data_IF_614771756495
#
_entry.id   IF_614771756495
#
_cell.length_a   1.000
_cell.length_b   1.000
_cell.length_c   1.000
_cell.angle_alpha   90.00
_cell.angle_beta   90.00
_cell.angle_gamma   90.00
#
_symmetry.space_group_name_H-M   'P 1'
#
loop_
_entity.id
_entity.type
_entity.pdbx_description
1 polymer ?
#
# COMPACT_ATOMS: atom_id res chain seq x y z
N UNK A 1 34.28 -38.31 -14.06
CA UNK A 1 33.87 -37.90 -12.60
C UNK A 1 34.07 -36.26 -12.54
N UNK A 2 33.11 -35.84 -13.54
CA UNK A 2 33.65 -34.30 -13.25
C UNK A 2 32.17 -33.62 -13.41
N UNK A 3 30.85 -34.32 -13.72
CA UNK A 3 29.49 -33.34 -13.72
C UNK A 3 28.78 -33.51 -12.65
N UNK A 4 29.13 -34.36 -11.76
CA UNK A 4 28.03 -34.62 -10.48
C UNK A 4 28.50 -33.32 -9.21
N UNK A 5 29.68 -32.63 -9.37
CA UNK A 5 29.83 -31.25 -8.35
C UNK A 5 29.15 -29.97 -8.95
N UNK A 6 28.73 -30.11 -10.34
CA UNK A 6 28.20 -28.40 -10.77
C UNK A 6 26.88 -27.95 -10.46
N UNK A 7 26.00 -29.00 -10.65
CA UNK A 7 24.77 -29.18 -9.78
C UNK A 7 24.59 -28.80 -8.40
N UNK A 8 25.56 -29.50 -7.48
CA UNK A 8 25.40 -28.87 -6.28
C UNK A 8 25.60 -27.94 -5.55
N UNK A 9 25.71 -26.43 -6.45
CA UNK A 9 26.46 -25.45 -6.11
C UNK A 9 25.21 -24.39 -6.68
N UNK A 10 24.78 -24.85 -7.96
CA UNK A 10 23.36 -23.95 -8.28
C UNK A 10 22.17 -24.17 -7.11
N UNK A 11 22.14 -25.17 -5.93
CA UNK A 11 20.76 -24.84 -4.99
C UNK A 11 21.00 -24.55 -3.94
N UNK A 12 22.57 -24.24 -3.59
CA UNK A 12 22.69 -23.18 -2.04
C UNK A 12 22.54 -21.63 -1.97
N UNK A 13 22.13 -21.35 -3.04
CA UNK A 13 22.05 -19.40 -3.00
C UNK A 13 20.25 -19.22 -2.89
N UNK A 14 19.35 -19.83 -2.85
CA UNK A 14 17.81 -19.39 -2.89
C UNK A 14 17.41 -19.67 -1.35
N UNK A 15 17.28 -18.25 -0.83
CA UNK A 15 16.90 -18.02 0.49
C UNK A 15 15.22 -17.86 0.04
N UNK A 16 14.31 -18.53 1.21
CA UNK A 16 13.10 -18.64 0.81
C UNK A 16 12.61 -17.05 1.15
N UNK A 17 12.72 -16.12 0.75
CA UNK A 17 11.31 -14.93 1.37
C UNK A 17 10.13 -15.83 1.54
N UNK A 18 9.65 -16.30 2.84
CA UNK A 18 8.37 -16.06 3.17
C UNK A 18 7.45 -15.47 2.86
N UNK A 19 6.90 -14.85 1.27
CA UNK A 19 5.80 -14.39 1.51
C UNK A 19 4.62 -15.06 2.09
N UNK A 20 3.62 -15.48 2.29
CA UNK A 20 2.69 -16.27 3.27
C UNK A 20 1.83 -15.41 2.38
N UNK A 21 1.53 -16.56 0.97
CA UNK A 21 0.08 -16.88 0.56
C UNK A 21 -0.34 -17.33 1.46
N UNK A 22 -1.85 -16.22 1.63
CA UNK A 22 -3.00 -17.19 2.24
C UNK A 22 -3.63 -18.22 1.51
N UNK A 23 -3.55 -19.43 1.61
CA UNK A 23 -3.92 -20.59 0.91
C UNK A 23 -5.35 -20.35 1.18
N UNK A 24 -5.65 -19.83 -0.04
CA UNK A 24 -7.49 -19.96 -0.51
C UNK A 24 -7.42 -21.78 -0.61
N UNK A 25 -8.39 -21.78 0.71
CA UNK A 25 -8.82 -23.44 0.75
C UNK A 25 -9.91 -23.44 -0.43
N UNK A 26 -9.65 -24.07 -1.28
CA UNK A 26 -10.23 -24.62 -2.37
C UNK A 26 -10.48 -26.12 -2.36
N UNK A 27 -11.45 -26.72 -0.78
CA UNK A 27 -12.72 -27.75 -1.97
C UNK A 27 -11.90 -28.94 -2.25
N UNK A 28 -11.31 -30.42 -1.42
CA UNK A 28 -11.82 -31.29 -1.88
C UNK A 28 -11.70 -32.47 -0.47
N UNK A 29 -12.86 -32.80 -0.17
CA UNK A 29 -13.45 -33.75 0.80
C UNK A 29 -12.11 -35.19 0.01
N UNK A 30 -11.63 -35.71 0.05
CA UNK A 30 -10.73 -37.25 -0.06
C UNK A 30 -11.86 -38.22 -0.21
N UNK A 31 -12.07 -38.70 -1.66
CA UNK A 31 -12.71 -39.90 -1.52
C UNK A 31 -12.10 -40.88 -0.51
N UNK A 32 -12.06 -41.28 1.14
CA UNK A 32 -11.98 -42.41 1.45
C UNK A 32 -13.28 -43.32 1.19
N UNK A 33 -12.88 -44.86 0.50
CA UNK A 33 -13.27 -45.28 -0.02
C UNK A 33 -14.11 -46.14 1.34
N UNK A 34 -15.79 -45.96 1.70
CA UNK A 34 -16.61 -46.51 2.74
C UNK A 34 -16.30 -48.31 3.05
N UNK A 35 -15.78 -48.36 4.05
CA UNK A 35 -15.83 -49.35 4.43
C UNK A 35 -17.61 -49.96 4.83
N UNK A 36 -18.04 -51.05 4.41
CA UNK A 36 -19.02 -51.53 4.06
C UNK A 36 -20.04 -51.43 5.46
N UNK A 37 -19.51 -51.27 6.78
CA UNK A 37 -20.37 -51.19 7.99
C UNK A 37 -20.67 -49.94 8.93
N UNK A 38 -20.04 -48.81 8.03
CA UNK A 38 -20.42 -47.52 8.92
C UNK A 38 -21.32 -46.65 7.80
N UNK A 39 -22.79 -47.04 8.60
CA UNK A 39 -24.12 -46.29 8.52
C UNK A 39 -23.86 -44.97 8.23
N UNK A 40 -23.98 -44.24 7.37
CA UNK A 40 -23.58 -43.10 6.80
C UNK A 40 -24.43 -42.19 7.65
N UNK A 41 -24.18 -41.31 8.94
CA UNK A 41 -24.80 -40.58 9.26
C UNK A 41 -24.89 -39.15 8.21
N UNK A 42 -25.83 -39.06 7.86
CA UNK A 42 -25.54 -37.67 6.72
C UNK A 42 -25.94 -36.86 8.18
N UNK A 43 -25.26 -35.32 8.64
CA UNK A 43 -25.02 -34.65 8.90
C UNK A 43 -26.68 -33.61 8.26
N UNK A 44 -27.85 -33.80 8.68
CA UNK A 44 -29.07 -32.70 7.84
C UNK A 44 -28.06 -32.09 6.93
N UNK A 45 -28.54 -32.37 5.91
CA UNK A 45 -28.06 -30.58 4.94
C UNK A 45 -28.98 -29.51 5.27
N UNK A 46 -27.85 -28.45 5.53
CA UNK A 46 -28.85 -27.10 6.30
C UNK A 46 -29.17 -26.67 5.20
N UNK A 47 -30.49 -26.84 4.79
CA UNK A 47 -31.34 -26.63 3.62
C UNK A 47 -31.50 -24.66 3.77
N UNK A 48 -31.47 -24.29 4.80
CA UNK A 48 -31.33 -22.58 5.00
C UNK A 48 -29.60 -22.10 4.17
N UNK A 49 -28.73 -22.77 4.24
CA UNK A 49 -27.95 -22.40 3.59
C UNK A 49 -27.44 -22.44 1.85
N UNK A 50 -28.74 -23.31 1.67
CA UNK A 50 -29.15 -23.42 -0.08
C UNK A 50 -29.61 -22.46 -0.81
N UNK A 51 -29.58 -21.68 0.30
CA UNK A 51 -30.86 -20.23 -0.88
C UNK A 51 -29.71 -19.17 -1.30
N UNK A 52 -30.78 -18.50 -2.02
CA UNK A 52 -29.86 -17.46 -2.51
C UNK A 52 -29.22 -16.06 -1.88
N UNK A 53 -30.52 -16.19 -0.83
CA UNK A 53 -30.31 -15.23 0.04
C UNK A 53 -28.55 -15.31 0.87
N UNK A 54 -28.77 -16.55 1.28
CA UNK A 54 -27.37 -17.11 1.93
C UNK A 54 -26.24 -17.00 1.35
N UNK A 55 -26.04 -16.90 -0.26
CA UNK A 55 -25.42 -17.39 -0.98
C UNK A 55 -24.75 -15.83 -1.17
N UNK A 56 -25.88 -14.47 -1.47
CA UNK A 56 -25.41 -13.37 -1.41
C UNK A 56 -24.83 -12.61 -0.15
N UNK A 57 -25.42 -12.91 1.00
CA UNK A 57 -24.71 -12.62 2.02
C UNK A 57 -23.35 -12.89 2.46
N UNK A 58 -23.24 -14.65 1.85
CA UNK A 58 -21.73 -14.96 2.28
C UNK A 58 -20.77 -14.18 1.01
N UNK A 59 -21.36 -13.60 0.06
CA UNK A 59 -20.35 -12.88 -1.70
C UNK A 59 -20.12 -11.37 -0.87
N UNK A 60 -21.26 -10.97 -0.13
CA UNK A 60 -21.22 -9.66 0.67
C UNK A 60 -19.91 -9.94 1.62
N UNK A 61 -19.86 -10.40 2.43
CA UNK A 61 -18.78 -11.20 3.36
C UNK A 61 -17.22 -11.28 2.75
N UNK A 62 -17.34 -11.90 1.52
CA UNK A 62 -15.93 -11.80 0.87
C UNK A 62 -15.62 -10.15 0.07
N UNK A 63 -16.43 -9.47 -0.16
CA UNK A 63 -16.90 -8.07 -0.92
C UNK A 63 -16.05 -7.27 0.36
N UNK A 64 -16.76 -7.47 1.45
CA UNK A 64 -16.64 -6.55 3.09
C UNK A 64 -15.01 -6.93 3.50
N UNK A 65 -14.39 -8.19 3.30
CA UNK A 65 -13.39 -8.73 3.04
C UNK A 65 -12.39 -8.21 2.53
N UNK A 66 -12.30 -8.62 0.70
CA UNK A 66 -11.57 -7.84 0.31
C UNK A 66 -11.57 -5.97 0.15
N UNK A 67 -12.27 -5.79 0.55
CA UNK A 67 -12.27 -4.29 0.72
C UNK A 67 -11.53 -3.77 1.59
N UNK A 68 -11.80 -4.41 2.68
CA UNK A 68 -11.25 -4.42 4.00
C UNK A 68 -9.23 -4.33 3.64
N UNK A 69 -9.22 -5.58 3.18
CA UNK A 69 -7.67 -5.62 2.96
C UNK A 69 -7.13 -4.77 1.86
N UNK A 70 -7.85 -4.39 0.52
CA UNK A 70 -7.58 -3.71 0.10
C UNK A 70 -7.19 -1.96 0.30
N UNK A 71 -8.11 -1.80 1.39
CA UNK A 71 -7.86 -0.63 1.91
C UNK A 71 -6.85 -0.50 2.73
N UNK A 72 -6.94 -1.15 3.64
CA UNK A 72 -5.40 -1.62 4.52
C UNK A 72 -3.97 -1.53 4.24
N UNK A 73 -3.74 -2.29 2.53
CA UNK A 73 -2.97 -2.59 2.24
C UNK A 73 -2.40 -1.39 1.10
N UNK A 74 -3.06 -0.52 0.75
CA UNK A 74 -3.33 0.90 0.02
C UNK A 74 -2.73 1.80 0.54
N UNK A 75 -3.50 2.39 2.13
CA UNK A 75 -3.09 3.16 2.75
C UNK A 75 -1.82 2.83 3.52
N UNK A 76 -1.34 1.76 3.97
CA UNK A 76 0.01 1.45 4.13
C UNK A 76 1.15 1.87 3.39
N UNK A 77 0.99 1.63 1.90
CA UNK A 77 1.75 2.41 0.76
C UNK A 77 1.79 3.23 0.41
N UNK A 78 0.67 3.96 0.96
CA UNK A 78 0.80 5.25 0.93
C UNK A 78 1.65 6.19 2.16
N UNK A 79 1.22 5.04 3.04
CA UNK A 79 2.31 5.51 4.36
C UNK A 79 3.54 5.58 4.58
N UNK A 80 4.01 4.61 3.85
CA UNK A 80 5.37 4.24 4.17
C UNK A 80 5.77 5.34 2.70
N UNK A 81 5.39 5.35 1.82
CA UNK A 81 5.73 6.07 0.69
C UNK A 81 6.48 7.38 1.13
N UNK A 82 5.64 8.36 1.93
CA UNK A 82 5.16 8.86 2.27
C UNK A 82 6.49 9.44 3.09
N UNK A 83 6.56 8.29 4.51
CA UNK A 83 7.86 8.38 5.04
C UNK A 83 9.33 8.81 4.66
N UNK A 84 9.66 7.59 3.20
CA UNK A 84 10.47 8.22 2.23
C UNK A 84 10.35 9.11 1.72
N UNK A 85 9.29 9.49 1.01
CA UNK A 85 8.95 10.96 0.23
C UNK A 85 9.48 11.69 1.41
N UNK A 86 8.85 12.48 2.84
CA UNK A 86 9.51 13.25 3.45
C UNK A 86 11.38 13.18 3.58
N UNK A 87 11.82 11.94 3.63
CA UNK A 87 13.01 12.32 3.85
C UNK A 87 13.64 12.45 2.96
N UNK A 88 13.34 12.25 1.78
CA UNK A 88 13.97 12.77 0.30
C UNK A 88 13.85 14.49 0.93
N UNK A 89 12.95 14.55 0.68
CA UNK A 89 12.51 16.31 0.72
C UNK A 89 13.42 16.92 1.84
N UNK A 90 13.31 16.41 3.04
CA UNK A 90 14.55 16.87 4.38
C UNK A 90 16.13 17.27 3.77
N UNK A 91 16.24 16.21 3.34
CA UNK A 91 17.78 15.81 2.51
C UNK A 91 17.58 17.08 1.38
N UNK A 92 16.70 16.98 0.61
CA UNK A 92 16.93 18.26 -0.57
C UNK A 92 16.66 19.90 0.12
N UNK A 93 16.47 19.41 1.43
CA UNK A 93 16.38 20.96 1.95
C UNK A 93 17.27 21.26 2.69
N UNK A 94 18.14 20.64 3.29
CA UNK A 94 19.38 20.79 4.09
C UNK A 94 20.11 21.15 2.81
N UNK A 95 20.96 20.30 2.07
CA UNK A 95 21.55 20.60 0.79
C UNK A 95 21.40 22.04 -0.08
N UNK A 96 20.26 22.63 0.16
CA UNK A 96 19.74 24.11 -0.80
C UNK A 96 20.12 25.01 0.57
N UNK A 97 20.02 24.42 1.93
CA UNK A 97 20.30 25.31 2.42
C UNK A 97 21.57 25.55 2.87
N UNK A 98 22.89 24.49 2.63
CA UNK A 98 23.64 24.67 2.39
C UNK A 98 24.37 25.80 1.39
N UNK A 99 23.55 25.76 0.13
CA UNK A 99 23.70 26.19 -0.72
C UNK A 99 23.83 27.90 -0.66
N UNK A 100 22.69 28.31 0.17
CA UNK A 100 22.55 29.54 0.35
C UNK A 100 23.83 30.12 1.16
N UNK A 101 24.29 29.14 2.42
CA UNK A 101 25.23 29.55 3.12
C UNK A 101 26.43 29.76 3.09
N UNK A 102 27.06 28.71 2.07
CA UNK A 102 28.55 28.24 1.53
C UNK A 102 28.32 28.37 -0.22
N UNK A 103 29.74 28.54 -0.65
CA UNK A 103 30.15 28.35 -1.54
C UNK A 103 30.14 26.41 -1.87
N UNK A 104 29.15 25.93 -2.43
CA UNK A 104 29.34 24.22 -3.19
C UNK A 104 29.91 23.96 -3.91
N UNK A 105 30.26 22.63 -3.70
CA UNK A 105 31.53 21.84 -5.13
C UNK A 105 30.01 21.65 -6.42
N UNK A 106 30.21 21.79 -7.39
CA UNK A 106 29.96 20.44 -8.53
C UNK A 106 29.21 19.45 -8.20
N UNK A 107 29.67 18.14 -7.53
CA UNK A 107 29.10 17.30 -6.77
C UNK A 107 28.02 17.35 -5.54
N UNK A 108 27.88 18.55 -5.02
CA UNK A 108 26.90 18.89 -4.44
C UNK A 108 25.91 19.39 -4.93
N UNK A 109 25.73 19.90 -6.30
CA UNK A 109 24.77 20.76 -7.65
C UNK A 109 24.21 18.99 -7.65
N UNK A 110 25.32 18.11 -8.22
CA UNK A 110 24.92 16.76 -8.88
C UNK A 110 23.85 16.27 -8.25
N UNK A 111 24.22 15.89 -6.20
CA UNK A 111 22.92 15.00 -5.53
C UNK A 111 22.30 16.01 -5.09
N UNK A 112 22.09 17.21 -5.59
CA UNK A 112 20.65 17.62 -5.51
C UNK A 112 19.68 17.42 -6.74
N UNK A 113 20.39 17.23 -7.83
CA UNK A 113 19.64 17.06 -8.93
C UNK A 113 19.04 15.59 -9.12
N UNK A 114 20.13 14.71 -8.36
CA UNK A 114 20.00 13.20 -8.29
C UNK A 114 18.25 13.29 -7.43
N UNK A 115 18.79 13.77 -6.06
CA UNK A 115 17.59 13.31 -5.04
C UNK A 115 16.24 14.49 -5.68
N UNK A 116 16.58 15.41 -6.44
CA UNK A 116 14.74 15.71 -6.87
C UNK A 116 14.41 14.78 -7.94
N UNK A 117 15.09 14.34 -8.44
CA UNK A 117 14.71 13.16 -9.54
C UNK A 117 13.97 11.91 -9.12
N UNK A 118 14.74 11.44 -7.96
CA UNK A 118 14.40 10.51 -6.69
C UNK A 118 12.58 10.82 -6.34
N UNK A 119 12.82 12.19 -5.74
CA UNK A 119 11.28 13.00 -4.89
C UNK A 119 10.75 13.03 -5.85
N UNK A 120 10.74 13.57 -7.69
CA UNK A 120 9.58 13.51 -8.01
C UNK A 120 9.00 12.05 -8.31
N UNK A 121 9.71 11.29 -8.59
CA UNK A 121 9.37 9.37 -8.86
C UNK A 121 8.93 9.11 -7.86
N UNK A 122 9.33 9.17 -6.12
CA UNK A 122 8.01 9.22 -5.33
C UNK A 122 6.65 9.70 -5.07
N UNK A 123 6.86 11.10 -5.69
CA UNK A 123 5.79 12.09 -5.68
C UNK A 123 4.33 11.45 -6.45
N UNK A 124 5.14 10.82 -8.07
CA UNK A 124 4.11 10.52 -8.87
C UNK A 124 3.72 9.38 -8.30
N UNK A 125 4.21 8.27 -8.12
CA UNK A 125 3.69 6.73 -6.82
C UNK A 125 3.11 7.24 -6.02
N UNK A 126 3.40 8.82 -5.14
CA UNK A 126 2.08 8.88 -4.09
C UNK A 126 0.81 9.15 -4.96
N UNK A 127 0.45 10.29 -5.76
CA UNK A 127 -0.35 10.19 -6.38
C UNK A 127 -1.38 9.52 -6.99
N UNK A 128 -0.57 8.39 -7.57
CA UNK A 128 -1.04 7.26 -8.37
C UNK A 128 -2.14 6.10 -7.12
N UNK A 129 -0.69 6.25 -6.09
CA UNK A 129 -1.80 5.59 -4.88
C UNK A 129 -2.71 6.29 -4.37
N UNK A 130 -3.22 7.61 -4.28
CA UNK A 130 -3.74 8.75 -3.73
C UNK A 130 -5.21 8.22 -4.41
N UNK A 131 -5.06 8.23 -5.75
CA UNK A 131 -6.30 8.32 -7.00
C UNK A 131 -6.84 6.32 -6.63
N UNK A 132 -5.43 5.72 -6.49
CA UNK A 132 -6.40 4.09 -6.37
C UNK A 132 -7.57 4.18 -4.62
N UNK A 133 -7.11 4.70 -4.05
CA UNK A 133 -7.66 5.26 -2.60
C UNK A 133 -8.75 5.36 -2.88
N UNK A 134 -9.07 6.29 -3.34
CA UNK A 134 -10.66 6.93 -4.27
C UNK A 134 -11.09 6.11 -4.61
N UNK A 135 -10.72 4.71 -5.58
CA UNK A 135 -11.59 3.07 -6.03
C UNK A 135 -11.96 2.72 -4.90
N UNK A 136 -10.79 2.42 -4.29
CA UNK A 136 -11.03 1.96 -3.04
C UNK A 136 -12.06 2.40 -1.66
N UNK A 137 -11.89 3.60 -1.64
CA UNK A 137 -13.14 3.81 -0.74
C UNK A 137 -14.50 3.72 -1.15
N UNK A 138 -14.89 4.04 -3.05
CA UNK A 138 -16.22 3.78 -3.44
C UNK A 138 -16.69 2.03 -3.35
N UNK A 139 -15.52 1.45 -3.62
CA UNK A 139 -15.76 0.15 -3.19
C UNK A 139 -15.62 -0.64 -2.36
N UNK A 140 -15.55 0.00 -0.85
CA UNK A 140 -15.88 -0.27 0.63
C UNK A 140 -17.12 0.44 0.80
N UNK A 141 -17.36 1.47 0.58
CA UNK A 141 -18.44 2.09 0.38
C UNK A 141 -19.75 1.19 -0.27
N UNK A 142 -19.63 0.88 -1.32
CA UNK A 142 -20.60 -0.13 -2.08
C UNK A 142 -20.61 -1.32 -1.21
N UNK A 143 -19.59 -2.02 -0.58
CA UNK A 143 -19.91 -3.49 0.09
C UNK A 143 -20.48 -2.77 1.54
N UNK A 144 -20.30 -1.65 1.93
CA UNK A 144 -21.21 -1.40 3.52
C UNK A 144 -22.44 -1.06 3.11
N UNK A 145 -22.78 -0.60 1.67
CA UNK A 145 -24.40 -0.42 1.51
C UNK A 145 -24.70 -1.74 1.42
N UNK A 146 -24.30 -2.89 0.87
CA UNK A 146 -24.91 -4.22 0.49
C UNK A 146 -24.59 -4.73 1.78
N UNK A 147 -23.92 -4.53 2.69
CA UNK A 147 -24.05 -5.28 3.88
C UNK A 147 -25.40 -4.51 4.82
N UNK A 148 -25.45 -3.08 5.05
CA UNK A 148 -26.48 -2.79 5.75
C UNK A 148 -27.87 -3.47 4.92
N UNK A 149 -28.03 -3.83 3.33
CA UNK A 149 -29.34 -4.00 2.79
C UNK A 149 -29.38 -5.22 2.95
N UNK A 150 -28.59 -6.25 3.63
CA UNK A 150 -28.99 -7.99 4.04
C UNK A 150 -28.86 -7.67 5.42
N UNK A 151 -28.90 -6.74 6.35
CA UNK A 151 -29.41 -6.96 7.96
C UNK A 151 -27.67 -7.39 8.47
N UNK A 152 -26.72 -7.12 7.91
CA UNK A 152 -25.60 -7.30 8.68
C UNK A 152 -24.99 -6.50 8.99
N UNK A 153 -25.78 -5.43 10.25
CA UNK A 153 -25.50 -4.49 10.78
C UNK A 153 -24.14 -3.97 11.20
N UNK A 154 -23.57 -5.40 11.84
CA UNK A 154 -21.80 -5.20 12.52
C UNK A 154 -21.03 -5.19 12.05
N UNK A 155 -21.11 -5.54 10.05
CA UNK A 155 -20.01 -5.56 8.93
C UNK A 155 -19.78 -4.43 8.49
N UNK A 156 -21.19 -3.72 8.07
CA UNK A 156 -21.45 -2.41 7.85
C UNK A 156 -21.01 -1.45 8.60
N UNK A 157 -20.73 -1.40 10.03
CA UNK A 157 -20.39 -0.95 11.09
C UNK A 157 -18.94 -1.08 11.26
N UNK A 158 -18.57 -2.06 11.15
CA UNK A 158 -17.29 -2.47 11.40
C UNK A 158 -16.45 -1.80 10.03
N UNK A 159 -16.69 -1.97 8.45
CA UNK A 159 -16.45 -1.53 7.40
C UNK A 159 -16.25 -0.11 7.47
N UNK A 160 -17.51 0.45 7.82
CA UNK A 160 -17.23 2.59 7.83
C UNK A 160 -16.21 2.81 8.57
N UNK A 161 -16.36 2.06 10.23
CA UNK A 161 -14.75 2.99 10.96
C UNK A 161 -13.93 3.09 10.19
N UNK A 162 -13.56 1.45 9.85
CA UNK A 162 -12.07 1.17 8.94
C UNK A 162 -11.90 2.17 7.63
N UNK A 163 -13.15 2.70 6.99
CA UNK A 163 -12.89 3.61 5.98
C UNK A 163 -12.51 4.77 6.43
N UNK A 164 -13.56 5.33 7.49
CA UNK A 164 -12.73 6.47 8.21
C UNK A 164 -11.57 7.00 8.86
N UNK A 165 -10.97 5.91 9.88
CA UNK A 165 -10.28 5.62 9.94
C UNK A 165 -8.84 5.76 8.76
N UNK A 166 -8.76 4.97 8.01
CA UNK A 166 -7.86 4.94 6.84
C UNK A 166 -7.59 6.53 5.96
N UNK A 167 -9.40 6.77 5.78
CA UNK A 167 -9.25 8.23 4.61
C UNK A 167 -8.32 9.10 5.57
N UNK A 168 -9.16 9.23 7.17
CA UNK A 168 -7.95 10.29 7.75
C UNK A 168 -6.80 10.12 8.21
N UNK A 169 -5.79 8.67 8.31
CA UNK A 169 -4.74 8.62 8.17
C UNK A 169 -3.86 8.76 6.85
N UNK A 170 -4.74 8.37 5.69
CA UNK A 170 -4.20 9.20 4.57
C UNK A 170 -4.53 10.28 4.71
N UNK A 171 -5.39 11.35 4.88
CA UNK A 171 -5.22 12.48 4.88
C UNK A 171 -4.39 13.17 5.41
N UNK A 172 -4.05 12.54 6.70
CA UNK A 172 -2.82 13.44 7.70
C UNK A 172 -1.70 13.46 7.00
N UNK A 173 -1.41 12.07 6.53
CA UNK A 173 -0.16 11.61 5.59
C UNK A 173 -0.19 12.71 4.42
N UNK A 174 -0.71 12.86 3.73
CA UNK A 174 -0.99 13.70 2.33
C UNK A 174 -0.71 15.47 3.43
N UNK A 175 -1.48 15.93 4.11
CA UNK A 175 -1.40 17.20 4.43
C UNK A 175 0.07 17.38 4.87
N UNK A 176 0.88 16.36 5.69
CA UNK A 176 2.09 16.46 6.56
C UNK A 176 2.75 16.55 5.06
N UNK A 177 2.89 15.90 3.92
CA UNK A 177 3.77 16.09 2.93
C UNK A 177 3.25 17.20 2.24
N UNK A 178 2.32 17.99 2.03
CA UNK A 178 2.33 19.47 1.38
C UNK A 178 3.16 20.60 2.22
N UNK A 179 2.75 20.43 3.13
CA UNK A 179 3.32 21.20 4.33
C UNK A 179 4.83 21.20 4.08
N UNK A 180 5.67 20.00 4.09
CA UNK A 180 7.22 19.78 4.25
C UNK A 180 7.47 20.29 2.50
N UNK A 181 6.77 20.44 1.59
CA UNK A 181 6.91 20.94 0.55
C UNK A 181 6.82 22.39 0.44
N UNK A 182 5.83 22.91 0.57
CA UNK A 182 5.78 24.28 0.92
C UNK A 182 6.89 24.76 1.64
N UNK A 183 7.74 23.95 2.69
CA UNK A 183 9.28 24.49 3.05
C UNK A 183 10.26 24.34 2.24
N UNK A 184 10.28 23.25 1.67
CA UNK A 184 10.98 22.94 0.21
C UNK A 184 11.26 24.23 -0.84
N UNK A 185 9.88 24.11 -1.57
CA UNK A 185 9.55 25.99 -1.99
C UNK A 185 9.99 26.75 -1.51
N UNK A 186 9.77 27.16 -0.30
CA UNK A 186 10.17 28.37 0.13
C UNK A 186 11.55 28.79 -0.06
N UNK A 187 12.45 27.80 0.50
CA UNK A 187 14.09 27.46 0.53
C UNK A 187 14.51 27.25 -0.65
N UNK A 188 13.95 26.36 -1.93
CA UNK A 188 14.15 26.88 -3.11
C UNK A 188 14.48 28.38 -3.90
N UNK A 189 13.21 29.12 -3.57
CA UNK A 189 12.68 30.09 -4.02
C UNK A 189 13.57 31.35 -3.39
N UNK A 190 14.34 31.56 -2.02
CA UNK A 190 15.30 31.90 -1.69
C UNK A 190 16.69 31.52 -2.52
N UNK A 191 16.88 30.13 -2.68
CA UNK A 191 18.27 29.79 -3.65
C UNK A 191 18.49 30.67 -4.80
N UNK A 192 16.86 30.60 -5.82
CA UNK A 192 17.30 31.12 -6.43
C UNK A 192 16.52 32.91 -6.96
N UNK A 193 16.69 33.35 -5.65
CA UNK A 193 16.72 34.89 -5.76
C UNK A 193 18.61 35.31 -5.36
N UNK A 194 18.87 34.96 -4.71
CA UNK A 194 19.85 34.70 -3.92
C UNK A 194 21.37 34.71 -5.58
N UNK A 195 21.01 33.69 -6.41
CA UNK A 195 22.07 33.22 -7.21
C UNK A 195 21.92 34.24 -8.19
N UNK A 196 20.85 35.61 -8.22
CA UNK A 196 20.64 36.51 -9.37
C UNK A 196 20.90 38.17 -8.99
N UNK A 197 21.39 38.11 -7.69
CA UNK A 197 22.69 38.96 -7.85
C UNK A 197 24.04 38.75 -8.09
N UNK A 198 24.01 39.32 -9.41
CA UNK A 198 25.29 38.91 -10.08
C UNK A 198 26.42 39.73 -9.30
N UNK A 199 27.50 39.55 -9.25
CA UNK A 199 28.86 39.89 -9.91
C UNK A 199 28.84 40.72 -10.74
N UNK A 200 28.53 42.16 -10.11
CA UNK A 200 29.21 42.98 -11.00
C UNK A 200 29.66 44.13 -9.88
N UNK A 201 30.90 43.55 -9.21
CA UNK A 201 32.26 44.29 -9.25
C UNK A 201 33.44 44.17 -9.76
N UNK A 202 33.80 44.42 -10.67
CA UNK A 202 35.30 44.85 -10.88
C UNK A 202 35.37 46.19 -11.55
#
# INVERSE_FOLDING_TARGET
MSMRQILGKLLKNISPAMYTSSMLFAYCNSFEKPSADKKLQFEPLDLKKLTHEYMIKQSILNAVNSATQTLTVTYMAIADLSIEYRKLLNELISLLEETLTYNVSDEHWDLIVELRNEMQHKKEKLLKLSDSMEYVYTMATAASQLSYLYEMENLCNTLLQRIDDAMCKMKAEIDSNKQLEHTYWYIQGQCIKGSKEPTEKQ
#
